data_IF_006824757710
#
_entry.id   IF_006824757710
#
_cell.length_a   1.000
_cell.length_b   1.000
_cell.length_c   1.000
_cell.angle_alpha   90.00
_cell.angle_beta   90.00
_cell.angle_gamma   90.00
#
_symmetry.space_group_name_H-M   'P 1'
#
loop_
_entity.id
_entity.type
_entity.pdbx_description
1 polymer ?
#
# COMPACT_ATOMS: atom_id res chain seq x y z
N UNK A 1 -7.52 -7.14 -20.37
CA UNK A 1 -7.76 -6.99 -18.89
C UNK A 1 -6.72 -5.37 -18.25
N UNK A 2 -7.84 -3.87 -18.68
CA UNK A 2 -7.01 -3.03 -17.74
C UNK A 2 -7.85 -3.35 -16.07
N UNK A 3 -7.42 -3.92 -15.47
CA UNK A 3 -8.11 -4.16 -14.17
C UNK A 3 -7.69 -3.32 -12.55
N UNK A 4 -6.11 -3.57 -12.66
CA UNK A 4 -5.07 -2.63 -11.80
C UNK A 4 -4.43 -2.07 -12.02
N UNK A 5 -3.96 -1.45 -13.24
CA UNK A 5 -3.41 -0.15 -13.47
C UNK A 5 -4.31 0.09 -15.10
N UNK A 6 -4.25 1.71 -15.31
CA UNK A 6 -4.57 2.73 -16.18
C UNK A 6 -3.52 2.65 -17.12
N UNK A 7 -2.58 2.90 -17.06
CA UNK A 7 -1.18 2.99 -17.81
C UNK A 7 -1.24 1.20 -18.64
N UNK A 8 -0.79 1.23 -20.03
CA UNK A 8 -0.44 0.05 -20.66
C UNK A 8 0.84 -0.07 -20.71
N UNK A 9 0.93 -0.76 -19.46
CA UNK A 9 2.67 -1.31 -19.61
C UNK A 9 2.73 -1.86 -20.81
N UNK A 10 4.70 -2.61 -21.29
CA UNK A 10 5.06 -2.64 -22.40
C UNK A 10 4.83 -3.95 -21.86
N UNK A 11 5.57 -4.77 -23.07
CA UNK A 11 5.81 -6.43 -23.19
C UNK A 11 7.01 -6.48 -22.29
N UNK A 12 8.30 -5.50 -22.59
CA UNK A 12 9.77 -5.86 -21.57
C UNK A 12 9.15 -5.63 -19.85
N UNK A 13 8.85 -4.74 -19.71
CA UNK A 13 7.95 -4.56 -18.75
C UNK A 13 6.88 -5.63 -17.50
N UNK A 14 6.32 -6.07 -18.26
CA UNK A 14 5.70 -7.34 -17.78
C UNK A 14 6.22 -8.84 -18.14
N UNK A 15 7.32 -8.72 -19.18
CA UNK A 15 7.86 -10.17 -18.84
C UNK A 15 8.63 -10.05 -17.39
N UNK A 16 9.35 -9.07 -17.10
CA UNK A 16 9.73 -8.87 -15.61
C UNK A 16 9.23 -9.70 -14.67
N UNK A 17 8.17 -9.28 -14.84
CA UNK A 17 7.07 -9.79 -13.43
C UNK A 17 6.43 -11.09 -14.18
N UNK A 18 6.80 -11.74 -15.28
CA UNK A 18 6.02 -12.98 -15.52
C UNK A 18 7.59 -13.88 -15.45
N UNK A 19 8.64 -13.59 -15.36
CA UNK A 19 9.34 -13.69 -15.26
C UNK A 19 9.98 -15.13 -14.05
N UNK A 20 9.79 -14.58 -12.73
CA UNK A 20 9.66 -15.34 -11.49
C UNK A 20 8.25 -16.54 -11.42
N UNK A 21 7.47 -16.50 -12.42
CA UNK A 21 6.10 -17.44 -12.48
C UNK A 21 6.07 -18.01 -13.67
N UNK A 22 7.04 -18.55 -14.23
CA UNK A 22 7.27 -19.00 -15.47
C UNK A 22 7.07 -20.52 -15.54
N UNK A 23 7.91 -21.44 -14.14
CA UNK A 23 7.44 -22.76 -13.49
C UNK A 23 5.72 -22.28 -12.70
N UNK A 24 4.83 -23.61 -13.02
CA UNK A 24 3.48 -23.24 -12.41
C UNK A 24 4.53 -23.18 -10.69
N UNK A 25 4.98 -23.88 -10.24
CA UNK A 25 5.77 -24.68 -9.25
C UNK A 25 5.63 -23.12 -8.40
N UNK A 26 6.21 -22.01 -8.82
CA UNK A 26 6.21 -20.89 -8.42
C UNK A 26 5.25 -20.17 -7.98
N UNK A 27 4.49 -20.34 -8.72
CA UNK A 27 2.88 -19.63 -8.45
C UNK A 27 2.07 -19.55 -7.28
N UNK A 28 2.77 -21.01 -6.07
CA UNK A 28 1.89 -20.94 -5.21
C UNK A 28 1.43 -19.91 -4.37
N UNK A 29 2.67 -19.06 -4.00
CA UNK A 29 2.92 -18.01 -3.16
C UNK A 29 1.31 -16.80 -3.86
N UNK A 30 1.60 -16.54 -5.49
CA UNK A 30 0.29 -16.01 -5.34
C UNK A 30 -0.71 -16.22 -5.24
N UNK A 31 -1.19 -17.61 -5.19
CA UNK A 31 -2.38 -18.47 -5.25
C UNK A 31 -2.72 -18.28 -3.68
N UNK A 32 -1.75 -18.31 -2.41
CA UNK A 32 -1.75 -18.45 -1.14
C UNK A 32 -2.70 -16.93 -0.84
N UNK A 33 -1.69 -15.89 -0.93
CA UNK A 33 -1.58 -14.34 -0.83
C UNK A 33 -3.50 -14.28 -0.76
N UNK A 34 -4.53 -14.26 -1.65
CA UNK A 34 -5.77 -14.00 -1.91
C UNK A 34 -6.31 -14.95 -1.15
N UNK A 35 -5.85 -16.18 -0.49
CA UNK A 35 -6.43 -16.93 0.36
C UNK A 35 -6.65 -16.16 1.78
N UNK A 36 -5.37 -15.39 1.94
CA UNK A 36 -5.21 -15.19 3.24
C UNK A 36 -5.47 -13.59 3.49
N UNK A 37 -6.54 -13.31 2.71
CA UNK A 37 -6.53 -12.20 2.60
C UNK A 37 -7.91 -12.44 3.94
N UNK A 38 -7.88 -11.13 5.32
CA UNK A 38 -9.09 -11.32 5.92
C UNK A 38 -9.99 -10.72 5.45
N UNK A 39 -11.64 -11.74 5.10
CA UNK A 39 -12.37 -11.20 4.94
C UNK A 39 -13.56 -12.09 5.40
N UNK A 40 -15.11 -11.61 6.14
CA UNK A 40 -15.58 -12.00 7.22
C UNK A 40 -14.83 -12.64 7.83
N UNK A 41 -14.28 -12.40 8.85
CA UNK A 41 -13.07 -12.89 9.75
C UNK A 41 -12.41 -13.96 9.59
N UNK A 42 -12.04 -14.49 8.32
CA UNK A 42 -11.58 -15.34 8.04
C UNK A 42 -9.93 -15.31 7.13
N UNK A 43 -8.92 -15.57 7.05
CA UNK A 43 -8.64 -16.74 8.21
C UNK A 43 -8.52 -16.17 9.11
N UNK A 44 -8.66 -17.13 10.73
CA UNK A 44 -8.74 -16.63 11.71
C UNK A 44 -7.66 -15.97 12.66
N UNK A 45 -6.06 -16.46 12.21
CA UNK A 45 -5.08 -16.46 12.19
C UNK A 45 -4.42 -15.03 11.84
N UNK A 46 -4.86 -14.40 10.61
CA UNK A 46 -4.55 -13.44 9.53
C UNK A 46 -5.07 -12.52 10.46
N UNK A 47 -6.99 -12.48 10.87
CA UNK A 47 -7.31 -11.97 11.04
C UNK A 47 -7.00 -11.29 12.52
N UNK A 48 -6.71 -11.88 13.66
CA UNK A 48 -6.33 -11.35 14.38
C UNK A 48 -4.74 -10.52 14.41
N UNK A 49 -3.72 -11.35 13.44
CA UNK A 49 -2.64 -9.81 13.07
C UNK A 49 -3.27 -9.30 12.90
N UNK A 50 -3.79 -8.92 11.85
CA UNK A 50 -4.45 -7.24 11.52
C UNK A 50 -5.08 -6.74 12.68
N UNK A 51 -5.82 -7.09 13.43
CA UNK A 51 -6.23 -6.68 14.73
C UNK A 51 -5.04 -5.74 15.83
N UNK A 52 -4.41 -7.04 16.00
CA UNK A 52 -2.92 -6.53 16.35
C UNK A 52 -2.33 -5.55 16.20
N UNK A 53 -2.09 -5.45 14.80
CA UNK A 53 -1.07 -3.89 14.29
C UNK A 53 -2.04 -2.62 14.18
N UNK A 54 -3.72 -3.29 13.96
CA UNK A 54 -4.38 -2.17 13.78
C UNK A 54 -4.74 -1.25 14.92
N UNK A 55 -4.35 -2.34 16.27
CA UNK A 55 -4.84 -2.00 17.44
C UNK A 55 -3.58 -0.71 17.41
N UNK A 56 -2.12 -0.93 17.33
CA UNK A 56 -0.76 0.07 17.60
C UNK A 56 -0.51 0.85 16.47
N UNK A 57 -1.25 0.99 15.01
CA UNK A 57 -1.28 2.05 14.82
C UNK A 57 -2.50 2.98 15.34
N UNK A 58 -3.69 2.99 15.71
CA UNK A 58 -4.54 3.77 16.51
C UNK A 58 -3.88 4.18 17.75
N UNK A 59 -3.19 3.42 18.32
CA UNK A 59 -2.90 4.11 19.54
C UNK A 59 -2.45 5.53 19.79
N UNK A 60 -2.80 5.70 20.39
CA UNK A 60 -2.27 7.71 20.40
C UNK A 60 -1.04 7.96 21.25
N UNK A 61 -0.08 6.73 21.54
CA UNK A 61 1.00 6.89 22.19
C UNK A 61 2.41 6.33 20.69
N UNK A 62 1.72 6.13 20.13
CA UNK A 62 2.48 5.62 18.84
C UNK A 62 3.56 6.74 18.29
N UNK A 63 4.57 6.49 18.16
CA UNK A 63 5.65 7.56 17.95
C UNK A 63 6.41 7.67 16.97
N UNK A 64 6.26 6.20 15.72
CA UNK A 64 6.94 6.19 14.76
C UNK A 64 5.89 6.85 13.46
N UNK A 65 6.42 8.03 13.03
CA UNK A 65 5.98 8.23 12.13
C UNK A 65 5.00 7.37 10.75
N UNK A 66 4.59 7.54 10.11
CA UNK A 66 3.94 6.55 8.79
C UNK A 66 3.45 7.19 7.85
N UNK A 67 3.54 7.14 6.56
CA UNK A 67 2.99 7.79 5.22
C UNK A 67 2.07 6.43 4.69
N UNK A 68 0.84 7.18 4.31
CA UNK A 68 -0.50 6.55 3.59
C UNK A 68 0.19 6.75 2.07
N UNK A 69 0.46 6.46 1.26
CA UNK A 69 -0.19 6.07 -0.18
C UNK A 69 -1.46 5.86 -0.82
N UNK A 70 -2.06 6.88 -1.45
CA UNK A 70 -3.70 6.37 -1.83
C UNK A 70 -3.36 7.37 -3.81
N UNK A 71 -4.44 6.52 -3.74
CA UNK A 71 -4.97 7.14 -5.80
C UNK A 71 -6.23 7.03 -5.56
N UNK A 72 -6.71 7.70 -6.87
CA UNK A 72 -8.18 7.95 -6.82
C UNK A 72 -8.61 6.99 -8.09
N UNK A 73 -9.56 6.00 -8.46
CA UNK A 73 -10.27 5.73 -7.15
C UNK A 73 -9.95 4.55 -6.36
N UNK A 74 -8.41 3.88 -6.83
CA UNK A 74 -8.20 3.24 -5.74
C UNK A 74 -8.62 1.93 -5.96
N UNK A 75 -7.86 0.68 -5.07
CA UNK A 75 -8.29 -0.16 -5.16
C UNK A 75 -8.55 -1.13 -3.45
N UNK A 76 -7.11 -1.11 -2.88
CA UNK A 76 -7.41 -1.75 -1.70
C UNK A 76 -7.26 -0.24 -0.47
N UNK A 77 -6.73 0.87 -0.70
CA UNK A 77 -7.23 2.22 0.29
C UNK A 77 -7.84 2.98 -0.93
N UNK A 78 -8.93 3.05 -0.43
CA UNK A 78 -9.58 4.39 -0.83
C UNK A 78 -9.84 5.76 -0.30
N UNK A 79 -10.47 6.79 -0.97
CA UNK A 79 -9.95 8.23 -0.55
C UNK A 79 -10.48 8.31 0.92
N UNK A 80 -11.76 7.72 1.36
CA UNK A 80 -12.68 7.94 2.80
C UNK A 80 -11.46 7.13 3.41
N UNK A 81 -10.29 5.98 3.08
CA UNK A 81 -9.85 5.31 4.22
C UNK A 81 -8.30 6.57 4.63
N UNK A 82 -8.08 7.14 3.32
CA UNK A 82 -7.31 7.64 3.58
C UNK A 82 -7.57 8.93 4.44
N UNK A 83 -9.12 9.40 4.20
CA UNK A 83 -9.10 10.70 5.13
C UNK A 83 -9.21 10.06 6.86
N UNK A 84 -9.87 8.91 6.84
CA UNK A 84 -10.06 8.19 8.10
C UNK A 84 -8.46 7.91 8.93
N UNK A 85 -7.91 7.68 8.20
CA UNK A 85 -6.28 7.19 8.69
C UNK A 85 -5.50 8.17 9.02
N UNK A 86 -5.82 9.54 7.94
CA UNK A 86 -5.01 11.10 8.83
C UNK A 86 -5.77 11.54 9.93
N UNK A 87 -7.32 11.46 10.17
CA UNK A 87 -7.67 11.69 11.52
C UNK A 87 -7.21 10.82 12.87
N UNK A 88 -7.36 9.85 12.90
CA UNK A 88 -7.36 8.54 13.77
C UNK A 88 -6.00 8.02 14.01
N UNK A 89 -5.10 8.34 13.35
CA UNK A 89 -3.43 7.43 13.15
C UNK A 89 -2.41 8.82 13.75
N UNK A 90 -2.20 8.39 14.86
CA UNK A 90 -0.89 9.55 15.89
C UNK A 90 0.06 9.76 14.57
N UNK A 91 0.64 10.87 14.44
CA UNK A 91 2.06 11.22 13.67
C UNK A 91 1.77 9.96 11.82
N UNK A 92 1.02 10.20 11.24
CA UNK A 92 0.40 9.84 10.33
C UNK A 92 0.44 11.04 8.59
N UNK A 93 0.90 10.90 8.33
CA UNK A 93 0.42 11.46 6.64
C UNK A 93 0.19 10.49 5.56
N UNK A 94 -1.15 10.76 5.29
CA UNK A 94 -1.54 10.14 3.83
C UNK A 94 -1.03 11.19 2.64
N UNK A 95 -1.34 10.74 1.43
CA UNK A 95 -0.15 11.28 0.11
C UNK A 95 -0.91 10.60 -0.98
N UNK A 96 -1.84 11.77 -1.52
CA UNK A 96 -2.29 11.66 -2.82
C UNK A 96 -1.26 11.41 -4.04
N UNK A 97 -1.21 9.99 -5.28
CA UNK A 97 -0.57 10.03 -6.08
C UNK A 97 -0.67 10.65 -7.21
N UNK A 98 -2.31 10.35 -7.47
CA UNK A 98 -2.49 10.78 -8.70
C UNK A 98 -4.31 9.64 -9.23
N UNK A 99 -4.19 9.89 -9.86
CA UNK A 99 -5.31 8.44 -10.91
C UNK A 99 -4.19 7.02 -10.66
N UNK A 100 -5.47 6.14 -10.22
CA UNK A 100 -4.49 5.07 -9.93
C UNK A 100 -5.40 3.97 -9.33
N UNK A 101 -5.10 2.67 -9.39
CA UNK A 101 -5.71 1.71 -9.21
C UNK A 101 -5.09 0.67 -8.00
N UNK A 102 -4.50 -0.19 -8.14
CA UNK A 102 -3.26 -0.35 -7.00
C UNK A 102 -2.25 -0.93 -7.39
N UNK A 103 -1.43 -0.95 -8.37
CA UNK A 103 0.12 -0.84 -9.03
C UNK A 103 0.50 0.63 -8.68
N UNK A 104 0.32 1.61 -7.76
CA UNK A 104 0.23 2.65 -7.79
C UNK A 104 2.17 3.35 -8.08
N UNK A 105 2.88 2.49 -7.68
CA UNK A 105 4.60 2.47 -8.37
C UNK A 105 4.49 2.42 -9.87
N UNK A 106 3.53 1.59 -10.73
CA UNK A 106 3.52 1.55 -11.86
C UNK A 106 2.74 2.69 -12.63
N UNK A 107 1.89 3.76 -12.10
CA UNK A 107 0.79 4.40 -12.24
C UNK A 107 1.52 6.18 -12.88
N UNK A 108 2.07 6.14 -10.71
CA UNK A 108 2.69 7.26 -10.68
C UNK A 108 4.32 7.40 -9.90
N UNK A 109 4.89 6.46 -10.35
CA UNK A 109 6.36 6.52 -10.03
C UNK A 109 7.08 8.00 -9.34
N UNK A 110 6.88 8.70 -10.03
CA UNK A 110 7.31 10.20 -9.75
C UNK A 110 6.81 10.62 -9.00
N UNK A 111 5.44 10.60 -8.90
CA UNK A 111 5.03 11.56 -7.89
C UNK A 111 5.13 10.45 -6.22
N UNK A 112 4.79 9.69 -6.45
CA UNK A 112 5.12 8.43 -5.70
C UNK A 112 6.69 9.20 -4.75
N UNK A 113 7.82 8.72 -5.58
CA UNK A 113 9.07 9.04 -5.38
C UNK A 113 9.53 10.73 -4.95
N UNK A 114 8.67 11.89 -5.11
CA UNK A 114 8.82 12.55 -4.67
C UNK A 114 7.94 13.59 -3.55
N UNK A 115 6.92 12.36 -3.43
CA UNK A 115 6.04 12.60 -1.85
C UNK A 115 6.94 12.03 -0.61
N UNK A 116 7.20 10.84 -1.24
CA UNK A 116 8.36 9.97 -0.32
C UNK A 116 9.66 10.54 0.27
N UNK A 117 10.25 11.10 -0.48
CA UNK A 117 11.41 12.10 -0.23
C UNK A 117 11.20 13.36 0.41
N UNK A 118 9.76 13.90 0.23
CA UNK A 118 9.68 15.22 0.83
C UNK A 118 9.19 14.73 2.52
N UNK A 119 8.04 13.47 2.31
CA UNK A 119 7.92 13.37 3.80
C UNK A 119 9.22 12.80 4.69
N UNK A 120 10.02 12.02 4.08
CA UNK A 120 12.02 11.60 4.76
C UNK A 120 12.58 12.80 5.43
N UNK A 121 12.40 13.80 4.28
CA UNK A 121 13.04 15.09 4.81
C UNK A 121 12.53 15.58 6.14
N UNK A 122 11.25 15.66 6.28
CA UNK A 122 10.25 16.45 7.16
C UNK A 122 10.88 15.59 8.21
N UNK A 123 10.07 14.37 8.20
CA UNK A 123 10.57 13.80 9.39
C UNK A 123 12.00 13.45 10.42
N UNK A 124 12.60 13.69 9.45
CA UNK A 124 14.43 13.92 9.75
C UNK A 124 14.76 14.72 10.72
N UNK A 125 14.24 16.40 9.77
CA UNK A 125 14.39 17.25 10.77
C UNK A 125 13.68 17.75 11.81
N UNK A 126 12.52 17.16 12.21
CA UNK A 126 11.81 16.84 13.43
C UNK A 126 12.39 16.38 14.59
N UNK A 127 13.20 15.07 13.66
CA UNK A 127 14.30 14.10 14.83
C UNK A 127 15.37 14.93 15.04
N UNK A 128 15.73 15.73 14.54
CA UNK A 128 17.04 16.48 15.08
C UNK A 128 17.10 17.25 15.55
N UNK A 129 15.90 18.19 16.30
CA UNK A 129 15.41 19.29 16.87
C UNK A 129 15.13 18.68 18.63
#
# INVERSE_FOLDING_TARGET
MIEHIYRRMNQEAFQYWREPLMDPICRKANLQMPRDVPIDGQPADVCASYDKYNGWFVNPNKKVPTLCFYATPGAVTIESDAEWQQENIAKHETSWVGPGIHFLQEENPEAWGRQMRDWYLRITKEQTK
#
